data_IF_249991866044
#
_entry.id   IF_249991866044
#
_cell.length_a   1.000
_cell.length_b   1.000
_cell.length_c   1.000
_cell.angle_alpha   90.00
_cell.angle_beta   90.00
_cell.angle_gamma   90.00
#
_symmetry.space_group_name_H-M   'P 1'
#
loop_
_entity.id
_entity.type
_entity.pdbx_description
1 polymer ?
#
# COMPACT_ATOMS: atom_id res chain seq x y z
N UNK A 1 -61.22 -29.18 -82.19
CA UNK A 1 -59.98 -28.73 -80.63
C UNK A 1 -58.84 -28.31 -81.20
N UNK A 2 -58.53 -27.51 -80.82
CA UNK A 2 -57.04 -26.36 -80.29
C UNK A 2 -56.42 -25.86 -81.50
N UNK A 3 -56.47 -25.06 -81.67
CA UNK A 3 -55.36 -23.82 -81.68
C UNK A 3 -55.60 -22.37 -81.15
N UNK A 4 -55.06 -22.11 -79.95
CA UNK A 4 -55.05 -20.47 -80.19
C UNK A 4 -53.80 -20.62 -78.32
N UNK A 5 -52.58 -20.28 -79.04
CA UNK A 5 -51.23 -20.35 -78.11
C UNK A 5 -50.34 -20.01 -78.92
N UNK A 6 -50.01 -18.81 -79.39
CA UNK A 6 -49.07 -17.88 -79.99
C UNK A 6 -49.24 -16.68 -79.85
N UNK A 7 -49.15 -15.84 -78.73
CA UNK A 7 -49.03 -14.48 -78.11
C UNK A 7 -48.43 -14.12 -77.01
N UNK A 8 -47.76 -14.98 -76.20
CA UNK A 8 -47.40 -14.81 -74.99
C UNK A 8 -45.77 -14.59 -75.10
N UNK A 9 -44.73 -15.34 -75.79
CA UNK A 9 -43.62 -14.96 -75.58
C UNK A 9 -42.64 -13.95 -76.36
N UNK A 10 -43.44 -12.95 -77.23
CA UNK A 10 -42.67 -11.94 -77.71
C UNK A 10 -43.05 -10.23 -76.79
N UNK A 11 -43.91 -10.44 -76.05
CA UNK A 11 -43.89 -9.31 -74.70
C UNK A 11 -43.24 -9.39 -73.93
N UNK A 12 -42.68 -10.85 -73.60
CA UNK A 12 -41.98 -11.22 -72.10
C UNK A 12 -39.91 -10.75 -72.45
N UNK A 13 -40.06 -10.82 -73.82
CA UNK A 13 -38.80 -11.02 -74.34
C UNK A 13 -38.12 -9.03 -74.37
N UNK A 14 -39.25 -8.13 -74.84
CA UNK A 14 -39.43 -6.96 -75.07
C UNK A 14 -39.19 -6.45 -73.71
N UNK A 15 -39.73 -6.75 -72.88
CA UNK A 15 -40.02 -6.06 -71.13
C UNK A 15 -38.40 -6.16 -70.72
N UNK A 16 -37.93 -7.45 -70.86
CA UNK A 16 -36.62 -8.19 -69.87
C UNK A 16 -35.36 -6.85 -71.13
N UNK A 17 -35.55 -7.06 -72.37
CA UNK A 17 -34.75 -6.23 -73.06
C UNK A 17 -34.46 -4.83 -72.68
N UNK A 18 -35.64 -3.77 -72.30
CA UNK A 18 -35.74 -2.59 -72.20
C UNK A 18 -35.54 -2.30 -70.81
N UNK A 19 -35.62 -3.27 -69.78
CA UNK A 19 -35.11 -3.16 -68.39
C UNK A 19 -33.51 -2.98 -68.09
N UNK A 20 -32.91 -4.18 -69.17
CA UNK A 20 -31.89 -4.62 -69.01
C UNK A 20 -31.15 -2.96 -69.85
N UNK A 21 -31.49 -2.55 -70.92
CA UNK A 21 -31.10 -1.28 -71.39
C UNK A 21 -31.59 -0.21 -70.61
N UNK A 22 -32.20 0.12 -69.88
CA UNK A 22 -32.81 1.24 -68.37
C UNK A 22 -31.07 1.24 -67.41
N UNK A 23 -31.32 -0.58 -66.89
CA UNK A 23 -30.40 -0.67 -65.57
C UNK A 23 -28.74 -0.34 -66.30
N UNK A 24 -28.73 -0.50 -67.75
CA UNK A 24 -27.61 -0.03 -68.46
C UNK A 24 -27.27 1.40 -68.35
N UNK A 25 -28.44 2.33 -68.82
CA UNK A 25 -28.33 3.56 -68.59
C UNK A 25 -27.71 4.26 -67.50
N UNK A 26 -28.74 3.39 -66.64
CA UNK A 26 -28.48 3.96 -64.90
C UNK A 26 -26.63 3.88 -64.16
N UNK A 27 -26.56 2.47 -65.00
CA UNK A 27 -25.08 2.18 -64.89
C UNK A 27 -24.04 3.06 -65.10
N UNK A 28 -23.71 3.38 -66.17
CA UNK A 28 -23.55 4.46 -67.10
C UNK A 28 -23.21 5.52 -66.88
N UNK A 29 -24.81 6.61 -66.14
CA UNK A 29 -24.97 7.48 -65.04
C UNK A 29 -23.90 8.03 -63.73
N UNK A 30 -24.21 6.15 -63.39
CA UNK A 30 -23.59 6.38 -61.85
C UNK A 30 -21.91 6.09 -62.00
N UNK A 31 -21.19 5.15 -63.15
CA UNK A 31 -19.45 5.35 -63.65
C UNK A 31 -19.54 6.45 -63.99
N UNK A 32 -20.18 7.76 -64.64
CA UNK A 32 -19.76 8.98 -65.11
C UNK A 32 -19.93 9.69 -63.72
N UNK A 33 -20.65 9.63 -62.75
CA UNK A 33 -20.52 10.75 -61.64
C UNK A 33 -19.44 10.07 -60.56
N UNK A 34 -19.20 8.59 -60.31
CA UNK A 34 -17.88 8.32 -59.90
C UNK A 34 -16.45 8.63 -60.30
N UNK A 35 -16.12 9.02 -61.58
CA UNK A 35 -15.12 9.18 -61.92
C UNK A 35 -14.94 10.86 -62.09
N UNK A 36 -16.08 11.65 -62.07
CA UNK A 36 -15.84 13.00 -61.15
C UNK A 36 -15.50 12.89 -60.17
N UNK A 37 -16.10 12.63 -58.76
CA UNK A 37 -15.90 12.30 -57.57
C UNK A 37 -14.44 12.01 -57.21
N UNK A 38 -14.09 10.75 -57.75
CA UNK A 38 -12.79 10.74 -57.50
C UNK A 38 -11.74 11.45 -58.15
N UNK A 39 -12.00 12.11 -59.07
CA UNK A 39 -11.17 13.20 -59.80
C UNK A 39 -11.18 14.92 -59.05
N UNK A 40 -12.03 14.63 -57.54
CA UNK A 40 -11.96 16.10 -57.52
C UNK A 40 -12.31 15.69 -55.58
N UNK A 41 -11.88 13.57 -55.48
CA UNK A 41 -11.37 13.76 -53.98
C UNK A 41 -9.66 13.86 -53.25
N UNK A 42 -10.29 14.46 -52.00
CA UNK A 42 -8.60 14.77 -51.25
C UNK A 42 -7.93 13.60 -50.81
N UNK A 43 -8.36 12.56 -51.56
CA UNK A 43 -7.51 10.91 -50.82
C UNK A 43 -6.58 11.10 -52.25
N UNK A 44 -5.47 11.57 -52.23
CA UNK A 44 -4.38 11.71 -52.87
C UNK A 44 -4.11 10.31 -54.46
N UNK A 45 -4.31 9.52 -53.86
CA UNK A 45 -4.71 7.90 -54.82
C UNK A 45 -5.22 8.18 -55.38
N UNK A 46 -6.68 8.79 -55.63
CA UNK A 46 -8.14 8.58 -56.48
C UNK A 46 -7.89 9.79 -57.52
N UNK A 47 -7.53 10.52 -57.26
CA UNK A 47 -7.35 11.87 -58.85
C UNK A 47 -6.45 10.99 -59.73
N UNK A 48 -5.61 10.66 -59.56
CA UNK A 48 -4.26 9.74 -60.21
C UNK A 48 -4.49 8.70 -60.69
N UNK A 49 -5.26 7.76 -59.99
CA UNK A 49 -6.12 6.46 -60.27
C UNK A 49 -7.36 6.69 -61.82
N UNK A 50 -8.28 8.00 -61.31
CA UNK A 50 -9.14 7.86 -62.27
C UNK A 50 -8.58 9.32 -63.47
N UNK A 51 -6.75 9.57 -63.25
CA UNK A 51 -6.73 10.00 -64.59
C UNK A 51 -6.25 9.64 -65.35
N UNK A 52 -5.83 8.29 -65.01
CA UNK A 52 -4.99 7.03 -65.72
C UNK A 52 -5.36 6.62 -66.79
N UNK A 53 -4.86 6.49 -68.16
CA UNK A 53 -5.69 5.72 -69.36
C UNK A 53 -5.52 4.68 -69.37
N UNK A 54 -4.08 4.22 -69.68
CA UNK A 54 -3.53 2.56 -69.61
C UNK A 54 -3.60 1.55 -68.69
N UNK A 55 -4.28 0.52 -69.11
CA UNK A 55 -5.10 -0.44 -68.03
C UNK A 55 -3.98 -0.83 -66.99
N UNK A 56 -2.70 -1.31 -67.67
CA UNK A 56 -1.33 -2.13 -67.05
C UNK A 56 -1.20 -0.93 -66.11
N UNK A 57 -0.54 0.11 -66.54
CA UNK A 57 -0.71 1.19 -65.11
C UNK A 57 -1.47 1.63 -64.10
N UNK A 58 -2.82 1.52 -64.49
CA UNK A 58 -3.90 1.63 -63.89
C UNK A 58 -3.97 0.49 -62.48
N UNK A 59 -4.07 -0.94 -63.46
CA UNK A 59 -3.89 -1.61 -62.19
C UNK A 59 -2.84 -1.86 -61.13
N UNK A 60 -1.35 -1.38 -61.71
CA UNK A 60 -0.29 -1.35 -60.53
C UNK A 60 -0.67 -0.03 -59.67
N UNK A 61 -1.23 0.93 -59.95
CA UNK A 61 -1.68 2.08 -59.22
C UNK A 61 -2.42 1.93 -58.06
N UNK A 62 -3.42 0.84 -58.55
CA UNK A 62 -4.53 0.16 -57.93
C UNK A 62 -3.74 -0.54 -56.57
N UNK A 63 -2.97 -1.33 -57.25
CA UNK A 63 -2.33 -2.56 -56.07
C UNK A 63 -1.10 -1.65 -55.41
N UNK A 64 -0.38 -0.42 -55.73
CA UNK A 64 0.06 0.10 -54.67
C UNK A 64 -0.59 0.78 -53.92
N UNK A 65 -1.91 1.30 -54.62
CA UNK A 65 -2.97 1.92 -53.11
C UNK A 65 -3.61 1.55 -52.24
N UNK A 66 -3.84 0.48 -52.82
CA UNK A 66 -4.57 -1.28 -51.93
C UNK A 66 -3.37 -1.31 -51.20
N UNK A 67 -1.97 -1.59 -51.29
CA UNK A 67 -0.78 -1.81 -50.05
C UNK A 67 -0.99 -0.94 -49.26
N UNK A 68 -1.15 0.37 -49.76
CA UNK A 68 -0.75 1.46 -48.68
C UNK A 68 -1.99 1.44 -47.64
N UNK A 69 -2.89 1.39 -48.30
CA UNK A 69 -4.50 1.59 -47.37
C UNK A 69 -4.43 0.07 -46.31
N UNK A 70 -3.37 -0.93 -46.68
CA UNK A 70 -3.28 -1.84 -45.66
C UNK A 70 -2.33 -1.89 -44.98
N UNK A 71 -1.27 -1.03 -45.51
CA UNK A 71 -0.15 -0.87 -44.66
C UNK A 71 -0.63 -0.09 -43.12
N UNK A 72 -1.62 1.05 -43.76
CA UNK A 72 -2.14 2.44 -42.72
C UNK A 72 -2.80 1.59 -41.85
N UNK A 73 -3.74 0.77 -42.41
CA UNK A 73 -4.97 0.02 -41.01
C UNK A 73 -3.98 -0.71 -40.60
N UNK A 74 -2.64 -1.61 -40.84
CA UNK A 74 -2.30 -2.24 -40.05
C UNK A 74 -1.62 -1.16 -38.76
N UNK A 75 -0.84 -0.45 -39.29
CA UNK A 75 0.07 0.52 -38.74
C UNK A 75 -1.16 1.36 -37.42
N UNK A 76 -2.32 1.41 -38.15
CA UNK A 76 -3.50 2.22 -37.08
C UNK A 76 -3.81 1.81 -36.19
N UNK A 77 -4.12 0.08 -36.48
CA UNK A 77 -4.73 -1.00 -35.78
C UNK A 77 -3.40 -1.43 -34.42
N UNK A 78 -2.04 -1.39 -35.15
CA UNK A 78 -1.23 -1.76 -33.93
C UNK A 78 -1.01 -0.58 -32.90
N UNK A 79 -1.64 0.97 -33.33
CA UNK A 79 -1.36 2.51 -32.62
C UNK A 79 -2.25 2.32 -31.64
N UNK A 80 -3.55 1.53 -32.07
CA UNK A 80 -4.98 1.42 -31.55
C UNK A 80 -4.73 0.70 -30.03
N UNK A 81 -3.76 -0.87 -30.51
CA UNK A 81 -3.67 -2.16 -29.49
C UNK A 81 -2.87 -1.33 -28.20
N UNK A 82 -1.84 -0.40 -29.42
CA UNK A 82 -0.86 0.09 -27.54
C UNK A 82 -1.57 1.03 -26.95
N UNK A 83 -2.65 1.85 -27.36
CA UNK A 83 -3.29 3.34 -27.17
C UNK A 83 -4.45 2.33 -26.07
N UNK A 84 -4.88 1.41 -25.94
CA UNK A 84 -6.06 0.68 -26.08
C UNK A 84 -5.57 -0.30 -24.65
N UNK A 85 -4.05 -0.54 -24.71
CA UNK A 85 -3.40 -1.64 -23.55
C UNK A 85 -3.22 -0.44 -22.38
N UNK A 86 -3.13 0.62 -22.53
CA UNK A 86 -3.03 1.89 -21.35
C UNK A 86 -1.29 1.87 -20.59
N UNK A 87 -0.50 1.41 -21.45
CA UNK A 87 1.12 1.28 -20.66
C UNK A 87 1.45 2.47 -20.19
N UNK A 88 2.02 2.32 -18.92
CA UNK A 88 2.77 3.25 -18.09
C UNK A 88 3.77 3.42 -18.31
N UNK A 89 4.39 4.49 -18.01
CA UNK A 89 6.15 4.99 -17.80
C UNK A 89 6.71 5.35 -16.38
N UNK A 90 7.62 5.03 -16.07
CA UNK A 90 7.94 5.75 -14.63
C UNK A 90 8.63 7.28 -14.99
N UNK A 91 8.24 7.56 -14.17
CA UNK A 91 8.92 9.44 -13.96
C UNK A 91 9.91 9.60 -12.71
N UNK A 92 10.99 9.89 -12.59
CA UNK A 92 11.83 9.88 -11.04
C UNK A 92 11.94 11.53 -11.56
N UNK A 93 11.65 12.32 -10.62
CA UNK A 93 11.86 13.30 -10.16
C UNK A 93 12.50 13.34 -8.83
N UNK A 94 13.14 14.88 -8.79
CA UNK A 94 13.79 14.82 -7.55
C UNK A 94 13.88 16.01 -7.30
N UNK A 95 12.76 16.32 -6.23
CA UNK A 95 12.68 17.92 -5.89
C UNK A 95 13.58 18.54 -4.61
N UNK A 96 13.49 19.44 -4.34
CA UNK A 96 13.98 20.29 -2.64
C UNK A 96 12.83 21.42 -2.34
N UNK A 97 11.54 21.08 -1.83
CA UNK A 97 10.90 21.72 -1.28
C UNK A 97 11.60 22.39 0.04
N UNK A 98 11.20 23.88 0.34
CA UNK A 98 11.35 24.37 1.63
C UNK A 98 10.54 24.16 2.34
N UNK A 99 9.59 23.19 2.46
CA UNK A 99 8.89 22.63 3.69
C UNK A 99 8.34 21.28 2.96
N UNK A 100 8.43 20.67 3.99
CA UNK A 100 7.70 18.42 3.84
C UNK A 100 7.10 18.36 5.08
N UNK A 101 5.96 17.72 4.97
CA UNK A 101 5.02 17.29 5.32
C UNK A 101 5.79 16.26 6.85
N UNK A 102 5.35 16.51 8.12
CA UNK A 102 5.77 16.59 9.46
C UNK A 102 5.51 15.15 8.96
N UNK A 103 6.81 13.83 9.59
CA UNK A 103 5.95 12.33 9.81
C UNK A 103 5.82 12.16 11.06
N UNK A 104 4.88 11.21 11.18
CA UNK A 104 4.57 10.53 12.58
C UNK A 104 6.21 9.44 12.98
N UNK A 105 6.08 9.59 14.09
CA UNK A 105 6.86 8.43 14.63
C UNK A 105 6.83 7.37 15.40
N UNK A 106 6.89 6.26 15.14
CA UNK A 106 6.75 4.87 15.95
C UNK A 106 7.64 4.79 16.63
N UNK A 107 7.45 4.47 18.19
CA UNK A 107 8.38 4.18 19.02
C UNK A 107 8.08 2.63 20.09
N UNK A 108 9.13 1.80 20.35
CA UNK A 108 8.69 1.06 21.33
C UNK A 108 10.51 0.74 21.53
N UNK A 109 9.74 0.42 23.14
CA UNK A 109 10.64 -0.28 24.16
C UNK A 109 10.94 -1.66 23.77
N UNK A 110 12.02 -2.48 23.51
CA UNK A 110 12.23 -3.61 23.29
C UNK A 110 11.98 -4.84 24.57
N UNK A 111 11.92 -3.71 25.70
CA UNK A 111 11.41 -4.29 27.07
C UNK A 111 9.48 -4.70 26.74
N UNK A 112 9.35 -5.68 26.63
CA UNK A 112 7.90 -5.70 26.14
C UNK A 112 7.03 -6.03 27.90
N UNK A 113 6.95 -6.01 28.88
CA UNK A 113 6.40 -6.14 30.15
C UNK A 113 7.84 -5.53 31.37
N UNK A 114 6.93 -4.96 32.07
CA UNK A 114 8.01 -3.93 33.33
C UNK A 114 7.81 -5.06 34.32
N UNK A 115 9.29 -5.70 34.91
CA UNK A 115 9.39 -6.51 35.64
C UNK A 115 9.00 -6.46 37.03
N UNK A 116 8.78 -5.25 37.48
CA UNK A 116 8.17 -5.25 38.54
C UNK A 116 6.72 -5.22 38.65
N UNK A 117 6.18 -5.14 37.61
CA UNK A 117 4.96 -5.13 37.63
C UNK A 117 4.26 -6.71 37.50
N UNK A 118 5.04 -7.43 36.57
CA UNK A 118 5.25 -8.48 36.17
C UNK A 118 5.18 -9.30 37.53
N UNK A 119 6.11 -9.41 38.68
CA UNK A 119 6.55 -9.78 39.84
C UNK A 119 5.68 -9.47 40.63
N UNK A 120 4.74 -8.58 41.14
CA UNK A 120 4.06 -7.94 41.63
C UNK A 120 2.64 -8.72 41.65
N UNK A 121 2.37 -8.71 40.12
CA UNK A 121 0.88 -9.41 39.54
C UNK A 121 0.71 -10.67 39.34
N UNK A 122 2.22 -11.19 39.60
CA UNK A 122 2.32 -12.83 39.31
C UNK A 122 3.89 -13.36 40.22
N UNK A 123 3.65 -13.55 41.53
CA UNK A 123 4.97 -13.49 42.32
C UNK A 123 5.23 -14.87 42.14
N UNK A 124 4.58 -16.42 41.83
CA UNK A 124 4.87 -17.47 41.44
C UNK A 124 5.48 -17.39 40.50
N UNK A 125 5.80 -16.75 39.17
CA UNK A 125 6.65 -16.55 38.19
C UNK A 125 8.22 -15.76 38.22
N UNK A 126 8.04 -15.33 39.26
CA UNK A 126 9.36 -15.18 39.52
C UNK A 126 10.54 -15.66 40.99
N UNK A 127 12.03 -15.33 40.84
CA UNK A 127 12.17 -15.82 42.00
C UNK A 127 12.83 -14.65 42.94
N UNK A 128 12.57 -14.64 44.00
CA UNK A 128 12.57 -13.62 45.40
C UNK A 128 13.68 -13.89 45.57
N UNK A 129 14.63 -12.76 46.00
CA UNK A 129 15.92 -12.71 46.59
C UNK A 129 15.14 -11.86 48.07
N UNK A 130 15.83 -12.10 49.18
CA UNK A 130 15.63 -11.58 50.22
C UNK A 130 16.59 -10.15 50.82
N UNK A 131 18.08 -10.19 50.66
CA UNK A 131 18.47 -9.20 50.86
C UNK A 131 19.07 -8.58 49.42
N UNK A 132 18.70 -7.60 49.41
CA UNK A 132 19.24 -6.25 48.45
C UNK A 132 20.55 -6.63 47.84
N UNK A 133 21.90 -6.34 48.77
CA UNK A 133 22.76 -6.70 48.06
C UNK A 133 23.15 -7.59 47.17
N UNK A 134 23.11 -8.84 48.08
CA UNK A 134 23.09 -9.61 47.51
C UNK A 134 22.58 -9.97 45.53
N UNK A 135 21.16 -9.33 45.80
CA UNK A 135 20.27 -9.29 44.29
C UNK A 135 21.22 -8.08 43.25
N UNK A 136 22.16 -6.96 44.30
CA UNK A 136 22.33 -6.12 43.14
C UNK A 136 23.96 -6.43 42.56
N UNK A 137 24.37 -7.26 43.52
CA UNK A 137 25.54 -7.96 42.86
C UNK A 137 25.47 -8.77 42.18
N UNK A 138 24.66 -9.30 42.04
CA UNK A 138 24.07 -10.44 40.83
C UNK A 138 23.35 -9.57 39.84
N UNK A 139 22.49 -8.93 39.92
CA UNK A 139 21.66 -8.12 39.28
C UNK A 139 21.61 -6.56 38.97
N UNK A 140 23.35 -6.29 38.81
CA UNK A 140 23.30 -4.81 38.53
C UNK A 140 22.19 -3.73 37.80
N UNK A 141 22.03 -4.40 36.75
CA UNK A 141 21.62 -4.01 35.81
C UNK A 141 19.86 -3.26 36.22
N UNK A 142 19.58 -3.95 37.61
CA UNK A 142 18.32 -3.92 38.17
C UNK A 142 18.18 -2.54 39.16
N UNK A 143 19.34 -2.48 39.68
CA UNK A 143 19.39 -1.72 40.80
C UNK A 143 20.27 -0.25 40.29
N UNK A 144 19.21 0.87 40.66
CA UNK A 144 19.53 2.26 40.35
C UNK A 144 20.75 2.75 41.28
N UNK A 145 22.02 3.30 40.56
CA UNK A 145 22.61 3.62 41.65
C UNK A 145 22.71 5.00 42.37
N UNK A 146 21.09 5.55 42.29
CA UNK A 146 20.81 6.79 42.91
C UNK A 146 19.84 6.66 43.89
N UNK A 147 19.06 5.25 44.36
CA UNK A 147 17.89 4.84 44.79
C UNK A 147 18.41 4.16 45.81
N UNK A 148 18.93 5.39 46.80
CA UNK A 148 19.15 4.75 48.41
C UNK A 148 18.58 4.76 49.48
N UNK A 149 16.80 4.37 49.22
CA UNK A 149 15.91 3.96 49.50
C UNK A 149 15.47 2.47 49.64
N UNK A 150 15.31 1.98 51.05
CA UNK A 150 15.04 0.17 50.66
C UNK A 150 13.17 -0.08 50.94
N UNK A 151 12.51 0.95 50.41
CA UNK A 151 11.27 1.02 50.92
C UNK A 151 10.21 0.36 49.33
N UNK A 152 10.77 -0.08 48.21
CA UNK A 152 9.74 -0.03 47.34
C UNK A 152 11.24 -1.05 46.09
N UNK A 153 11.46 -1.69 46.14
CA UNK A 153 12.35 -2.47 45.47
C UNK A 153 12.52 -4.12 45.63
N UNK A 154 11.22 -4.01 44.22
CA UNK A 154 10.55 -5.57 44.06
C UNK A 154 11.99 -6.08 43.94
N UNK A 155 12.71 -7.11 44.08
CA UNK A 155 13.31 -8.02 44.46
C UNK A 155 13.38 -9.63 43.66
N UNK A 156 12.58 -9.39 42.93
CA UNK A 156 11.82 -10.31 42.00
C UNK A 156 12.16 -10.42 40.75
N UNK A 157 13.24 -11.54 40.07
CA UNK A 157 13.67 -12.17 39.10
C UNK A 157 12.27 -13.00 38.12
N UNK A 158 12.24 -12.74 37.01
CA UNK A 158 11.26 -13.03 36.26
C UNK A 158 11.99 -14.46 35.61
N UNK A 159 11.73 -15.66 36.35
CA UNK A 159 12.18 -16.98 35.79
C UNK A 159 12.07 -17.09 34.17
N UNK A 160 12.64 -17.17 33.56
CA UNK A 160 12.97 -17.47 31.93
C UNK A 160 11.81 -19.00 31.40
N UNK A 161 12.40 -20.11 32.55
CA UNK A 161 11.50 -20.96 32.20
C UNK A 161 10.17 -20.89 32.31
N UNK A 162 9.38 -20.64 33.68
CA UNK A 162 8.39 -20.34 33.62
C UNK A 162 7.60 -19.00 33.17
N UNK A 163 8.97 -18.27 32.17
CA UNK A 163 8.18 -17.26 31.89
C UNK A 163 7.88 -17.56 30.41
N UNK A 164 8.17 -18.58 29.54
CA UNK A 164 8.46 -19.00 28.47
C UNK A 164 6.27 -19.26 28.85
N UNK A 165 5.74 -19.82 29.55
CA UNK A 165 4.19 -19.88 29.31
C UNK A 165 3.43 -18.73 29.95
N UNK A 166 4.29 -17.54 29.37
CA UNK A 166 3.56 -16.13 29.93
C UNK A 166 2.33 -15.80 28.80
N UNK A 167 1.27 -15.23 29.82
CA UNK A 167 -0.24 -14.65 28.43
C UNK A 167 0.58 -14.77 27.42
N UNK A 168 0.65 -14.58 25.78
CA UNK A 168 0.86 -13.81 24.60
C UNK A 168 -0.49 -13.04 24.22
N UNK A 169 -1.38 -12.45 25.17
CA UNK A 169 -2.48 -11.56 24.50
C UNK A 169 -1.96 -10.34 24.59
N UNK A 170 -2.85 -9.46 23.81
CA UNK A 170 -2.24 -7.95 23.54
C UNK A 170 -2.88 -7.00 25.44
N UNK A 171 -4.07 -7.50 25.72
CA UNK A 171 -4.34 -6.78 27.22
C UNK A 171 -3.21 -7.18 28.15
N UNK A 172 -2.86 -8.28 28.05
CA UNK A 172 -1.40 -8.58 29.46
C UNK A 172 -0.45 -7.49 28.76
N UNK A 173 -0.05 -7.63 27.47
CA UNK A 173 1.03 -6.75 26.99
C UNK A 173 0.61 -5.24 27.30
N UNK A 174 -0.71 -4.81 27.56
CA UNK A 174 -0.96 -3.61 27.91
C UNK A 174 -0.95 -3.08 29.00
N UNK A 175 -1.94 -4.02 30.23
CA UNK A 175 -1.80 -4.25 31.11
C UNK A 175 -0.14 -3.91 32.07
N UNK A 176 0.38 -4.26 31.50
CA UNK A 176 2.29 -4.78 32.30
C UNK A 176 3.27 -4.03 31.54
N UNK A 177 2.76 -3.15 29.87
CA UNK A 177 3.86 -2.93 29.42
C UNK A 177 4.18 -1.97 29.74
N UNK A 178 5.02 -0.84 28.85
CA UNK A 178 5.66 0.31 29.47
C UNK A 178 4.97 1.12 28.73
N UNK A 179 4.72 2.34 29.90
CA UNK A 179 3.65 3.41 29.31
C UNK A 179 4.23 4.44 28.26
N UNK A 180 3.36 4.98 27.77
CA UNK A 180 3.94 5.59 26.71
C UNK A 180 4.93 7.15 26.89
N UNK A 181 4.01 7.51 28.33
CA UNK A 181 4.83 8.63 29.47
C UNK A 181 6.22 8.68 29.87
N UNK A 182 5.84 7.43 30.40
CA UNK A 182 7.49 6.65 30.91
C UNK A 182 8.47 6.43 29.64
N UNK A 183 8.36 6.19 28.81
CA UNK A 183 9.29 6.00 27.06
C UNK A 183 9.55 6.98 26.84
N UNK A 184 8.78 8.58 26.88
CA UNK A 184 9.10 9.45 26.24
C UNK A 184 9.16 10.96 27.03
N UNK A 185 10.49 10.72 27.53
CA UNK A 185 10.84 12.24 28.87
C UNK A 185 10.40 13.37 27.98
N UNK A 186 10.84 13.87 26.70
CA UNK A 186 10.87 14.65 26.72
C UNK A 186 10.24 14.75 24.69
N UNK A 187 9.49 15.40 23.85
CA UNK A 187 9.46 15.35 22.85
C UNK A 187 9.21 16.68 22.57
N UNK A 188 9.99 17.54 21.25
CA UNK A 188 9.97 19.14 20.76
C UNK A 188 9.73 19.08 19.47
N UNK A 189 9.04 19.28 18.90
CA UNK A 189 9.38 19.94 17.36
C UNK A 189 9.99 21.21 16.87
N UNK A 190 11.20 21.24 16.84
CA UNK A 190 12.15 22.35 16.35
C UNK A 190 12.13 23.24 14.88
N UNK A 191 11.55 24.40 14.85
CA UNK A 191 11.45 24.63 13.36
C UNK A 191 12.03 25.94 13.51
N UNK A 192 11.02 27.79 13.17
CA UNK A 192 11.95 28.64 13.54
C UNK A 192 11.37 29.12 15.17
N UNK A 193 10.29 28.35 15.56
CA UNK A 193 9.57 28.08 16.86
C UNK A 193 10.16 26.64 17.43
N UNK A 194 9.92 26.40 19.13
CA UNK A 194 10.03 24.97 19.49
C UNK A 194 8.52 24.51 20.27
N UNK A 195 7.61 24.34 19.05
CA UNK A 195 6.87 23.29 20.05
C UNK A 195 6.71 21.74 20.40
N UNK A 196 5.86 21.55 21.58
CA UNK A 196 5.82 20.69 22.23
C UNK A 196 5.55 19.45 21.05
N UNK A 197 5.60 17.86 20.94
CA UNK A 197 4.79 17.24 20.36
C UNK A 197 3.51 16.71 20.47
N UNK A 198 2.54 16.31 19.73
CA UNK A 198 1.42 16.29 20.37
C UNK A 198 0.73 15.12 19.05
N UNK A 199 -0.14 14.78 19.30
CA UNK A 199 -1.15 13.41 19.11
C UNK A 199 -0.10 12.31 19.61
N UNK A 200 -0.34 11.79 20.91
CA UNK A 200 0.07 10.36 20.87
C UNK A 200 -1.17 9.02 20.87
N UNK A 201 -0.98 8.15 19.74
CA UNK A 201 -1.26 7.24 19.90
C UNK A 201 -1.11 5.63 19.90
N UNK A 202 -1.69 4.88 21.27
CA UNK A 202 -0.95 3.63 20.64
C UNK A 202 -1.04 2.70 19.78
N UNK A 203 0.33 2.12 19.60
CA UNK A 203 0.42 0.73 18.58
C UNK A 203 0.39 -0.13 19.40
N UNK A 204 -0.50 -1.16 19.00
CA UNK A 204 -0.78 -2.49 20.04
C UNK A 204 0.03 -3.07 18.18
N UNK A 205 1.12 -3.41 18.61
CA UNK A 205 2.13 -4.28 17.62
C UNK A 205 2.70 -6.11 18.13
N UNK A 206 3.05 -6.78 17.10
CA UNK A 206 3.95 -7.96 17.56
C UNK A 206 5.12 -7.95 16.96
N UNK A 207 6.29 -8.35 17.87
CA UNK A 207 7.60 -8.52 17.52
C UNK A 207 7.79 -9.41 16.27
N UNK A 208 8.87 -9.84 15.52
CA UNK A 208 9.40 -10.99 14.88
C UNK A 208 9.76 -12.40 15.70
N UNK A 209 9.08 -12.57 16.86
CA UNK A 209 8.98 -13.86 17.29
C UNK A 209 6.95 -14.02 17.61
N UNK A 210 6.54 -13.07 17.15
CA UNK A 210 5.14 -13.11 17.75
C UNK A 210 4.70 -13.11 19.09
N UNK A 211 5.38 -12.01 19.90
CA UNK A 211 5.11 -11.39 20.81
C UNK A 211 4.33 -9.75 20.82
N UNK A 212 3.15 -10.07 22.10
CA UNK A 212 2.93 -8.46 21.62
C UNK A 212 3.95 -7.66 22.28
N UNK A 213 3.66 -6.52 21.51
CA UNK A 213 4.31 -5.28 22.53
C UNK A 213 3.13 -3.67 22.25
N UNK A 214 3.59 -3.18 23.26
CA UNK A 214 2.65 -1.95 23.33
C UNK A 214 3.11 -0.73 22.90
N UNK A 215 3.60 -0.18 21.88
CA UNK A 215 4.20 1.11 21.10
C UNK A 215 3.80 1.88 20.98
N UNK A 216 3.81 3.26 21.08
CA UNK A 216 3.64 4.43 20.73
C UNK A 216 3.86 5.49 19.61
N UNK A 217 2.92 5.67 18.22
CA UNK A 217 3.00 6.56 17.61
C UNK A 217 3.31 8.25 18.00
N UNK A 218 3.51 9.02 17.44
CA UNK A 218 3.95 10.64 17.80
C UNK A 218 3.48 11.24 16.50
N UNK A 219 2.86 12.76 16.66
CA UNK A 219 2.01 13.26 15.49
C UNK A 219 1.53 12.27 14.25
N UNK A 220 0.95 11.20 15.15
CA UNK A 220 -0.02 10.56 14.20
C UNK A 220 -1.44 11.31 13.80
N UNK A 221 -1.61 11.55 12.86
CA UNK A 221 -3.72 12.17 12.95
C UNK A 221 -4.02 10.67 12.66
N UNK A 222 -3.99 9.64 13.14
CA UNK A 222 -4.54 8.43 13.05
C UNK A 222 -5.74 8.50 13.68
N UNK A 223 -6.76 8.42 13.24
CA UNK A 223 -8.52 8.38 13.68
C UNK A 223 -8.88 10.00 13.68
N UNK A 224 -8.03 10.64 12.81
CA UNK A 224 -8.91 12.41 12.76
C UNK A 224 -8.71 12.26 11.35
N UNK A 225 -10.33 12.35 10.81
CA UNK A 225 -10.32 12.00 9.14
C UNK A 225 -10.10 13.48 8.79
N UNK A 226 -10.21 14.57 9.65
CA UNK A 226 -10.54 16.19 8.68
C UNK A 226 -8.90 16.62 9.12
N UNK A 227 -8.08 16.03 10.52
CA UNK A 227 -7.02 16.86 10.18
C UNK A 227 -6.51 16.86 9.47
N UNK A 228 -5.33 17.88 9.52
CA UNK A 228 -4.53 18.09 7.97
C UNK A 228 -2.75 17.83 8.76
N UNK A 229 -2.26 17.30 7.69
CA UNK A 229 -0.86 17.22 8.01
C UNK A 229 0.07 18.44 8.50
N UNK A 230 0.71 18.74 9.33
CA UNK A 230 1.68 19.94 10.17
C UNK A 230 2.41 19.90 8.81
N UNK A 231 3.11 21.08 8.50
CA UNK A 231 4.12 21.05 7.40
C UNK A 231 5.73 21.81 8.41
N UNK A 232 6.59 21.51 8.20
CA UNK A 232 7.74 21.94 8.77
C UNK A 232 8.46 21.89 7.61
N UNK A 233 9.18 23.32 7.38
CA UNK A 233 10.55 23.68 7.12
C UNK A 233 11.63 22.40 6.95
N UNK A 234 12.70 22.23 5.45
CA UNK A 234 13.73 20.83 5.44
C UNK A 234 14.73 20.92 6.87
N UNK A 235 14.74 22.07 7.18
CA UNK A 235 15.58 22.20 8.41
C UNK A 235 15.00 21.68 9.60
N UNK A 236 13.79 21.62 9.67
CA UNK A 236 13.22 20.96 10.94
C UNK A 236 14.02 19.92 11.70
N UNK A 237 13.45 20.13 13.12
CA UNK A 237 14.25 18.44 13.34
C UNK A 237 13.27 18.43 14.52
N UNK A 238 12.76 16.89 15.27
CA UNK A 238 11.98 16.48 16.29
C UNK A 238 13.06 15.78 16.81
N UNK A 239 13.64 16.29 18.26
CA UNK A 239 14.21 15.81 19.53
C UNK A 239 13.17 15.24 20.38
N UNK A 240 13.65 14.08 20.46
CA UNK A 240 12.97 13.43 21.41
C UNK A 240 14.05 12.88 22.56
N UNK A 241 13.62 12.71 23.67
CA UNK A 241 15.05 11.89 25.18
C UNK A 241 13.57 10.57 25.45
N UNK A 242 14.56 9.23 25.29
CA UNK A 242 13.79 8.37 25.92
C UNK A 242 14.33 7.89 26.46
N UNK A 243 13.70 7.10 27.88
CA UNK A 243 13.87 6.75 28.93
C UNK A 243 13.59 4.87 28.70
N UNK A 244 14.76 4.08 28.39
CA UNK A 244 14.31 2.91 28.65
C UNK A 244 14.18 1.69 29.82
N UNK A 245 14.17 2.26 30.83
CA UNK A 245 14.29 1.31 32.00
C UNK A 245 14.63 -0.05 32.10
N UNK A 246 16.32 0.01 31.88
CA UNK A 246 16.58 -1.32 32.25
C UNK A 246 16.56 -2.17 33.32
N UNK A 247 15.94 -1.61 34.37
CA UNK A 247 16.06 -1.82 35.96
C UNK A 247 14.08 -2.78 35.60
N UNK A 248 13.42 -2.55 34.60
CA UNK A 248 12.32 -2.81 34.31
C UNK A 248 12.77 -4.13 33.04
N UNK A 249 13.80 -4.24 33.02
CA UNK A 249 13.28 -5.54 32.20
C UNK A 249 13.40 -6.87 32.27
N UNK A 250 12.51 -7.99 31.65
CA UNK A 250 11.79 -9.29 32.08
C UNK A 250 13.29 -10.22 32.51
N UNK A 251 14.05 -10.22 31.32
CA UNK A 251 14.96 -10.66 31.22
C UNK A 251 16.68 -9.93 31.51
N UNK A 252 17.77 -10.40 32.22
CA UNK A 252 18.55 -9.50 32.81
C UNK A 252 19.57 -9.10 31.25
N UNK A 253 19.71 -10.53 30.26
CA UNK A 253 20.71 -10.54 29.62
C UNK A 253 20.49 -9.08 28.73
N UNK A 254 18.88 -9.36 27.93
CA UNK A 254 18.24 -8.57 27.11
C UNK A 254 19.45 -7.29 26.59
N UNK A 255 19.31 -6.95 25.74
CA UNK A 255 20.24 -5.55 25.20
C UNK A 255 19.28 -4.14 25.78
N UNK A 256 19.64 -3.35 26.10
CA UNK A 256 18.82 -2.02 26.16
C UNK A 256 18.67 -1.10 25.27
N UNK A 257 17.29 -1.30 24.22
CA UNK A 257 17.46 -0.16 23.07
C UNK A 257 15.95 -0.43 23.07
N UNK A 258 15.64 1.00 22.05
CA UNK A 258 14.23 0.68 21.29
C UNK A 258 14.28 0.93 19.82
N UNK A 259 13.35 0.97 19.15
CA UNK A 259 12.80 0.49 17.63
C UNK A 259 11.63 1.88 17.60
N UNK A 260 12.77 2.40 16.39
CA UNK A 260 12.18 3.73 15.91
C UNK A 260 11.68 3.53 14.66
N UNK A 261 10.39 3.85 14.06
CA UNK A 261 10.45 4.02 12.83
C UNK A 261 9.89 5.50 12.29
N UNK A 262 9.92 6.17 11.21
CA UNK A 262 9.16 7.59 10.68
C UNK A 262 8.06 6.90 9.29
N UNK A 263 7.11 7.51 9.56
CA UNK A 263 6.13 6.95 8.59
C UNK A 263 4.91 8.41 8.31
N UNK A 264 4.29 7.87 7.46
CA UNK A 264 3.32 8.96 6.91
C UNK A 264 1.89 9.37 8.35
N UNK A 265 1.89 10.57 8.51
CA UNK A 265 1.11 11.13 9.32
C UNK A 265 -0.43 10.54 9.73
N UNK A 266 -0.61 9.94 8.36
CA UNK A 266 -2.24 9.41 8.77
C UNK A 266 -2.07 7.95 8.92
N UNK A 267 -0.78 6.99 9.18
CA UNK A 267 -0.89 5.77 9.41
C UNK A 267 -0.18 5.48 10.96
N UNK A 268 -0.77 4.34 11.48
CA UNK A 268 0.55 3.70 12.37
C UNK A 268 1.44 2.88 11.70
N UNK A 269 2.27 2.41 12.49
CA UNK A 269 3.48 1.38 11.99
C UNK A 269 4.40 0.79 13.55
N UNK A 270 4.43 -0.77 12.46
CA UNK A 270 5.09 -1.75 13.86
C UNK A 270 6.56 -1.08 13.78
N UNK A 271 6.87 -0.27 14.71
CA UNK A 271 8.46 -0.31 14.59
C UNK A 271 9.18 -1.32 15.34
N UNK A 272 9.15 -2.34 16.23
CA UNK A 272 9.26 -3.70 15.67
C UNK A 272 9.80 -4.73 15.26
N UNK A 273 9.44 -4.39 13.37
CA UNK A 273 9.41 -5.16 12.59
C UNK A 273 10.24 -4.04 11.21
N UNK A 274 9.76 -2.81 11.51
CA UNK A 274 10.03 -2.28 10.21
C UNK A 274 10.60 -1.30 10.89
N UNK A 275 11.13 -0.92 11.72
CA UNK A 275 12.04 0.22 12.73
C UNK A 275 13.48 0.11 12.52
N UNK A 276 14.60 1.25 12.70
CA UNK A 276 15.67 0.79 13.14
C UNK A 276 15.81 0.80 14.85
N UNK A 277 16.76 -0.12 14.89
CA UNK A 277 17.15 0.12 16.50
C UNK A 277 18.29 0.70 17.17
N UNK A 278 17.71 1.22 18.17
CA UNK A 278 18.50 2.59 19.25
C UNK A 278 19.04 1.55 20.90
N UNK A 279 20.19 1.60 20.34
CA UNK A 279 20.67 1.53 21.96
C UNK A 279 20.83 2.53 22.76
N UNK A 280 20.66 2.05 23.95
CA UNK A 280 20.25 3.10 25.38
C UNK A 280 21.91 3.75 25.52
N UNK A 281 22.19 5.19 26.04
CA UNK A 281 23.12 5.64 26.65
C UNK A 281 23.73 6.43 25.05
N UNK A 282 23.24 6.47 23.86
CA UNK A 282 23.77 7.19 22.67
C UNK A 282 22.99 8.36 22.07
N UNK A 283 23.44 9.28 21.23
CA UNK A 283 22.92 10.23 21.01
C UNK A 283 22.90 9.83 18.92
N UNK A 284 21.40 9.98 18.67
CA UNK A 284 21.38 9.50 17.11
C UNK A 284 21.02 10.68 16.60
N UNK A 285 21.27 11.02 15.21
CA UNK A 285 20.85 11.91 14.27
C UNK A 285 20.61 11.07 12.89
N UNK A 286 18.91 11.37 13.10
CA UNK A 286 18.64 10.48 11.94
C UNK A 286 18.08 11.26 10.83
N UNK A 287 18.45 11.29 9.76
CA UNK A 287 18.17 12.05 8.34
C UNK A 287 17.57 11.66 7.72
N UNK A 288 15.56 11.93 7.21
CA UNK A 288 14.52 11.42 6.02
C UNK A 288 14.46 11.98 5.27
N UNK A 289 14.43 11.50 3.95
CA UNK A 289 14.34 11.56 2.82
C UNK A 289 13.10 11.42 2.24
N UNK A 290 12.11 12.02 2.09
CA UNK A 290 10.40 11.61 1.63
C UNK A 290 10.60 11.27 0.49
N UNK A 291 9.95 9.97 0.19
CA UNK A 291 9.43 9.61 -1.17
C UNK A 291 8.21 9.21 -1.87
N UNK A 292 7.86 10.11 -2.41
CA UNK A 292 6.65 10.08 -3.46
C UNK A 292 6.26 9.08 -4.16
N UNK A 293 5.36 8.32 -4.58
CA UNK A 293 4.59 7.42 -5.16
C UNK A 293 3.90 7.55 -5.68
N UNK A 294 3.48 8.41 -6.89
CA UNK A 294 2.21 8.26 -7.63
C UNK A 294 1.67 6.99 -8.43
N UNK A 295 0.91 6.30 -8.32
CA UNK A 295 0.16 5.84 -9.65
C UNK A 295 -0.75 6.13 -10.14
N UNK A 296 -1.31 5.29 -11.26
CA UNK A 296 -2.80 5.42 -12.05
C UNK A 296 -3.81 4.47 -11.91
N UNK A 297 -4.92 4.77 -11.26
CA UNK A 297 -5.73 4.06 -11.22
C UNK A 297 -6.30 3.37 -12.57
N UNK A 298 -7.15 2.12 -12.43
CA UNK A 298 -7.89 1.37 -13.53
C UNK A 298 -8.29 3.82 -14.45
N UNK A 299 -8.19 2.66 -15.94
CA UNK A 299 -8.01 1.46 -16.65
C UNK A 299 -6.17 0.82 -17.22
N UNK A 300 -5.73 2.05 -16.26
CA UNK A 300 -3.46 1.76 -16.47
C UNK A 300 -3.30 0.82 -15.87
N UNK A 301 -1.97 -0.07 -16.03
CA UNK A 301 -1.94 -1.31 -16.02
C UNK A 301 -1.28 -1.27 -14.33
N UNK A 302 -1.11 -0.17 -14.22
CA UNK A 302 -1.01 -0.03 -12.47
C UNK A 302 -2.46 -0.05 -11.25
N UNK A 303 -3.65 -0.23 -12.07
CA UNK A 303 -5.13 -0.26 -11.20
C UNK A 303 -4.53 -0.20 -9.41
N UNK A 304 -4.19 1.14 -8.92
CA UNK A 304 -3.96 1.33 -8.00
C UNK A 304 -5.05 1.92 -7.38
N UNK A 305 -4.97 1.51 -5.39
CA UNK A 305 -6.14 2.05 -4.61
C UNK A 305 -5.48 3.14 -4.10
N UNK A 306 -6.72 4.37 -4.04
CA UNK A 306 -6.75 5.38 -3.16
C UNK A 306 -7.14 5.13 -2.00
N UNK A 307 -5.78 4.77 -0.79
CA UNK A 307 -6.15 4.36 0.25
C UNK A 307 -6.40 5.73 1.32
N UNK A 308 -5.55 6.47 1.02
CA UNK A 308 -6.21 7.96 1.65
C UNK A 308 -7.42 8.66 1.33
N UNK A 309 -8.54 8.39 0.77
CA UNK A 309 -9.64 8.40 0.26
C UNK A 309 -10.39 7.69 1.40
N UNK A 310 -10.21 6.35 0.83
CA UNK A 310 -10.66 5.07 2.15
C UNK A 310 -10.64 5.64 3.41
N UNK A 311 -9.38 5.97 3.65
CA UNK A 311 -8.82 6.21 5.50
C UNK A 311 -9.72 7.64 5.95
N UNK A 312 -10.31 8.14 4.80
CA UNK A 312 -11.22 9.49 5.19
C UNK A 312 -12.46 9.24 5.15
N UNK A 313 -13.19 8.42 4.45
CA UNK A 313 -14.06 7.77 4.05
C UNK A 313 -14.49 7.02 5.56
N UNK A 314 -13.64 5.89 5.82
CA UNK A 314 -13.77 5.37 7.16
C UNK A 314 -13.25 6.06 8.22
N UNK A 315 -13.53 7.45 9.02
CA UNK A 315 -13.16 8.01 9.68
C UNK A 315 -11.57 8.14 10.36
N UNK A 316 -10.59 8.37 9.74
CA UNK A 316 -9.31 8.03 9.86
C UNK A 316 -8.51 7.06 10.05
N UNK A 317 -9.40 5.81 9.72
CA UNK A 317 -8.61 4.84 9.66
C UNK A 317 -8.88 3.39 8.53
N UNK A 318 -8.04 2.99 8.45
CA UNK A 318 -7.63 1.99 7.44
C UNK A 318 -5.82 1.59 6.94
N UNK A 319 -5.72 0.84 6.65
CA UNK A 319 -4.41 0.80 5.63
C UNK A 319 -4.32 2.18 4.74
N UNK A 320 -2.87 2.56 4.32
CA UNK A 320 -2.68 3.81 3.20
C UNK A 320 -1.53 3.16 2.38
N UNK A 321 -1.82 1.64 2.31
CA UNK A 321 -1.02 0.93 1.16
C UNK A 321 -1.56 -0.80 1.31
N UNK A 322 -1.04 -0.88 0.36
CA UNK A 322 -0.92 -2.43 -0.47
C UNK A 322 -0.30 -3.18 0.68
N UNK A 323 0.78 -3.21 1.45
CA UNK A 323 0.97 -3.90 2.18
C UNK A 323 0.32 -4.03 3.45
N UNK A 324 -0.19 -2.87 4.08
CA UNK A 324 -0.58 -2.36 5.23
C UNK A 324 -2.07 -3.12 4.75
N UNK A 325 -2.72 -3.12 3.52
CA UNK A 325 -3.66 -3.49 3.46
C UNK A 325 -3.83 -5.30 3.52
N UNK A 326 -2.61 -5.63 3.11
CA UNK A 326 -2.57 -7.05 3.21
C UNK A 326 -3.07 -7.66 4.29
N UNK A 327 -1.56 -7.21 5.41
CA UNK A 327 -1.69 -7.40 6.72
C UNK A 327 -3.30 -7.06 7.47
N UNK A 328 -4.24 -6.10 6.77
CA UNK A 328 -5.35 -6.19 7.06
C UNK A 328 -6.50 -7.28 7.15
N UNK A 329 -5.95 -7.58 5.66
CA UNK A 329 -7.20 -8.67 5.37
C UNK A 329 -7.38 -9.67 6.01
N UNK A 330 -5.39 -10.38 5.96
CA UNK A 330 -5.13 -11.48 6.71
C UNK A 330 -5.75 -11.31 8.05
N UNK A 331 -5.33 -10.27 9.24
CA UNK A 331 -6.19 -10.11 10.29
C UNK A 331 -7.68 -10.22 10.03
N UNK A 332 -8.32 -9.38 9.44
CA UNK A 332 -10.13 -9.97 9.75
C UNK A 332 -10.36 -10.85 9.26
N UNK A 333 -9.93 -11.94 8.25
CA UNK A 333 -10.16 -12.85 7.46
C UNK A 333 -10.33 -14.01 8.55
N UNK A 334 -8.62 -13.35 9.21
CA UNK A 334 -8.57 -14.89 10.59
C UNK A 334 -9.48 -14.33 11.60
N UNK A 335 -9.75 -13.05 12.08
CA UNK A 335 -10.67 -13.17 12.81
C UNK A 335 -12.06 -13.93 13.06
N UNK A 336 -12.22 -13.71 11.66
CA UNK A 336 -13.72 -14.16 11.26
C UNK A 336 -13.39 -16.24 11.04
N UNK A 337 -13.10 -16.10 10.88
CA UNK A 337 -13.21 -17.94 10.62
C UNK A 337 -12.28 -18.87 11.85
N UNK A 338 -11.50 -17.81 12.93
CA UNK A 338 -10.50 -18.51 13.67
C UNK A 338 -11.52 -17.61 15.30
N UNK A 339 -11.49 -16.18 14.97
CA UNK A 339 -12.19 -15.60 16.31
C UNK A 339 -10.58 -15.19 17.17
N UNK A 340 -9.05 -15.52 16.38
CA UNK A 340 -8.02 -14.94 16.73
C UNK A 340 -7.08 -14.57 15.34
N UNK A 341 -5.90 -14.24 15.99
CA UNK A 341 -4.97 -13.83 14.77
C UNK A 341 -4.03 -14.76 14.88
N UNK A 342 -3.19 -15.27 14.23
CA UNK A 342 -1.79 -15.75 14.10
C UNK A 342 -0.55 -14.84 14.33
N UNK A 343 0.13 -15.37 14.53
CA UNK A 343 1.61 -14.66 15.47
C UNK A 343 2.22 -13.76 14.38
N UNK A 344 1.69 -14.44 13.20
CA UNK A 344 3.09 -13.88 11.91
C UNK A 344 1.88 -12.59 11.49
N UNK A 345 0.69 -12.36 12.12
CA UNK A 345 0.22 -11.19 11.51
C UNK A 345 0.73 -9.73 12.10
N UNK A 346 0.90 -9.25 11.17
CA UNK A 346 1.43 -8.00 11.91
C UNK A 346 1.15 -6.65 11.35
N UNK A 347 -0.19 -6.04 11.89
CA UNK A 347 -1.47 -5.08 11.51
C UNK A 347 -1.78 -4.84 12.73
N UNK A 348 -1.42 -3.57 13.12
CA UNK A 348 -1.83 -2.52 14.53
C UNK A 348 -3.38 -2.54 14.94
N UNK A 349 -3.72 -3.08 15.61
CA UNK A 349 -5.04 -3.15 15.89
C UNK A 349 -5.66 -3.78 17.82
N UNK A 350 -6.18 -3.89 18.06
CA UNK A 350 -6.91 -4.14 19.14
C UNK A 350 -7.49 -5.83 19.15
N UNK A 351 -6.75 -6.93 19.25
CA UNK A 351 -7.48 -8.67 18.91
C UNK A 351 -6.99 -9.45 19.78
N UNK A 352 -7.27 -10.15 19.50
CA UNK A 352 -7.19 -11.86 20.63
C UNK A 352 -6.08 -12.42 19.29
N UNK A 353 -5.15 -12.74 20.09
CA UNK A 353 -4.15 -14.06 19.35
C UNK A 353 -3.97 -14.89 19.80
N UNK A 354 -4.07 -16.45 18.57
CA UNK A 354 -3.93 -17.42 19.04
C UNK A 354 -2.94 -17.74 20.12
N UNK A 355 -3.78 -19.03 21.09
CA UNK A 355 -2.68 -19.42 21.74
C UNK A 355 -1.86 -20.89 20.88
N UNK A 356 -2.19 -21.43 19.81
CA UNK A 356 -1.66 -22.10 19.39
C UNK A 356 -0.64 -21.39 18.20
N UNK A 357 0.54 -21.74 18.72
CA UNK A 357 1.87 -20.66 17.52
C UNK A 357 2.14 -21.62 16.03
N UNK A 358 1.42 -22.74 16.46
CA UNK A 358 0.97 -23.41 14.68
C UNK A 358 -0.13 -22.55 13.78
N UNK A 359 -1.12 -21.86 14.20
CA UNK A 359 -1.68 -21.00 13.55
C UNK A 359 -1.09 -20.11 12.36
N UNK A 360 -1.23 -20.41 11.12
CA UNK A 360 -1.01 -19.25 10.60
C UNK A 360 -2.20 -19.18 9.14
N UNK A 361 -2.18 -17.60 8.55
CA UNK A 361 -2.84 -17.48 7.23
C UNK A 361 -2.92 -18.84 6.95
N UNK A 362 -3.88 -19.60 6.08
CA UNK A 362 -4.16 -20.30 5.06
C UNK A 362 -4.18 -19.97 4.11
N UNK A 363 -3.05 -20.31 2.86
CA UNK A 363 -3.08 -20.24 1.51
C UNK A 363 -5.02 -19.84 0.88
N UNK A 364 -5.37 -20.01 1.39
CA UNK A 364 -7.13 -19.53 0.54
C UNK A 364 -7.08 -17.89 1.50
N UNK A 365 -6.89 -17.75 1.98
CA UNK A 365 -6.68 -16.13 3.06
C UNK A 365 -6.08 -15.51 2.50
N UNK A 366 -4.46 -16.19 2.27
CA UNK A 366 -3.25 -15.21 1.41
C UNK A 366 -3.65 -14.71 0.12
N UNK A 367 -4.47 -16.32 -0.74
CA UNK A 367 -4.67 -15.59 -2.15
C UNK A 367 -5.94 -15.20 -2.33
N UNK A 368 -6.82 -14.74 -1.50
CA UNK A 368 -8.03 -13.90 -0.95
C UNK A 368 -7.47 -11.98 -0.98
N UNK A 369 -6.68 -12.23 -0.01
CA UNK A 369 -5.69 -10.95 0.23
C UNK A 369 -5.15 -10.62 -0.88
N UNK A 370 -3.91 -11.16 -1.61
CA UNK A 370 -3.55 -11.00 -2.82
C UNK A 370 -4.08 -10.31 -3.94
N UNK A 371 -5.42 -10.66 -3.67
CA UNK A 371 -6.51 -10.30 -5.28
C UNK A 371 -7.12 -8.76 -4.71
N UNK A 372 -7.28 -8.88 -3.54
CA UNK A 372 -8.55 -7.65 -2.86
C UNK A 372 -7.43 -6.66 -2.51
N UNK A 373 -6.55 -6.50 -2.25
CA UNK A 373 -5.40 -5.44 -2.28
C UNK A 373 -4.47 -5.10 -3.05
N UNK A 374 -4.35 -4.21 -4.01
CA UNK A 374 -3.26 -3.82 -4.78
C UNK A 374 -2.40 -2.47 -4.07
N UNK A 375 -1.66 -2.21 -4.65
CA UNK A 375 -0.59 -0.58 -4.64
C UNK A 375 -1.39 0.70 -4.29
N UNK A 376 -0.61 1.04 -4.02
CA UNK A 376 -1.51 2.66 -3.63
C UNK A 376 -1.18 3.54 -4.59
N UNK A 377 -2.73 4.75 -4.98
CA UNK A 377 -1.93 5.71 -5.56
C UNK A 377 -0.93 6.32 -5.19
#
# INVERSE_FOLDING_TARGET
MFSDGRFSKKQDYNRDSKEKSSRKRSFNRFTAYCKVLCKQSLITGFPVIASTRNVPHKTLKILVFLLCICGFLYQTTSFLRLYNAYPTMVDIQIETPDVVDLPAVSLCNRNRIRRKALCTQMPNVCAWFTNRSLFCIAYPKYCISWQTSDIETVLGVPDVRNSASMNRTLEFAQSLGQRPTDLISGCVVRTHTTALCENYVPVPSMDSEGYPNYCVAVESIWGQPNAQVKEIPTTGEIRMYLTLHPEEYTNYYDLVHAHIFAHDAHSIANSMKDGITLEAGKTYNIFVNQRITVRLPAPYETNCTDYLKLWQENGGYGPLTGKACFEKCKMESMLKSSGCIAHSVSYPNNYTICEDKSSFPSDMIREKCTRECSESC
#
